data_IF_174559842271
#
_entry.id   IF_174559842271
#
_cell.length_a   1.000
_cell.length_b   1.000
_cell.length_c   1.000
_cell.angle_alpha   90.00
_cell.angle_beta   90.00
_cell.angle_gamma   90.00
#
_symmetry.space_group_name_H-M   'P 1'
#
loop_
_entity.id
_entity.type
_entity.pdbx_description
1 polymer ?
#
# COMPACT_ATOMS: atom_id res chain seq x y z
N UNK A 1 0.34 -19.63 23.79
CA UNK A 1 0.86 -18.27 23.08
C UNK A 1 1.95 -18.89 22.81
N UNK A 2 1.37 -19.14 21.29
CA UNK A 2 1.81 -19.83 20.25
C UNK A 2 1.00 -19.77 19.07
N UNK A 3 1.95 -19.65 17.94
CA UNK A 3 1.87 -19.66 16.67
C UNK A 3 0.47 -18.83 16.01
N UNK A 4 0.39 -17.53 15.70
CA UNK A 4 -0.35 -17.04 14.67
C UNK A 4 0.27 -16.44 13.42
N UNK A 5 1.57 -16.59 13.31
CA UNK A 5 2.91 -16.02 12.34
C UNK A 5 3.12 -17.29 11.38
N UNK A 6 2.88 -18.40 11.83
CA UNK A 6 3.16 -19.83 11.21
C UNK A 6 2.05 -20.42 10.49
N UNK A 7 1.09 -19.96 9.86
CA UNK A 7 0.47 -20.61 8.69
C UNK A 7 0.38 -20.09 7.31
N UNK A 8 0.84 -21.00 7.15
CA UNK A 8 1.29 -20.98 5.36
C UNK A 8 0.10 -21.40 4.94
N UNK A 9 -1.30 -20.33 4.87
CA UNK A 9 -2.62 -20.95 3.66
C UNK A 9 -2.28 -21.33 2.59
N UNK A 10 -3.28 -22.64 2.26
CA UNK A 10 -2.94 -23.00 1.06
C UNK A 10 -3.69 -22.06 0.48
N UNK A 11 -3.39 -22.37 -0.89
CA UNK A 11 -4.13 -20.94 -2.33
C UNK A 11 -5.33 -21.58 -2.21
N UNK A 12 -6.01 -21.34 -2.17
CA UNK A 12 -7.47 -21.85 -2.72
C UNK A 12 -9.05 -22.36 -1.39
N UNK A 13 -8.89 -22.01 -0.21
CA UNK A 13 -9.43 -22.67 0.58
C UNK A 13 -10.28 -21.31 1.01
N UNK A 14 -11.72 -21.52 0.86
CA UNK A 14 -12.95 -20.58 1.15
C UNK A 14 -12.28 -19.50 1.88
N UNK A 15 -11.55 -19.94 3.03
CA UNK A 15 -10.91 -18.47 4.35
C UNK A 15 -10.25 -18.06 3.86
N UNK A 16 -9.41 -18.00 2.31
CA UNK A 16 -8.58 -16.70 1.63
C UNK A 16 -9.29 -15.78 1.95
N UNK A 17 -10.96 -15.69 0.97
CA UNK A 17 -11.74 -14.61 0.72
C UNK A 17 -12.25 -14.01 2.07
N UNK A 18 -12.62 -14.89 3.09
CA UNK A 18 -12.77 -14.24 4.71
C UNK A 18 -11.74 -13.86 4.98
N UNK A 19 -10.46 -14.35 5.19
CA UNK A 19 -9.01 -13.89 5.52
C UNK A 19 -8.75 -12.10 4.68
N UNK A 20 -8.83 -12.03 3.67
CA UNK A 20 -8.70 -10.91 2.80
C UNK A 20 -9.50 -9.78 3.43
N UNK A 21 -10.83 -10.42 3.36
CA UNK A 21 -12.22 -9.47 3.53
C UNK A 21 -11.89 -9.12 5.45
N UNK A 22 -11.43 -9.79 5.84
CA UNK A 22 -10.74 -9.08 7.25
C UNK A 22 -9.73 -8.40 7.19
N UNK A 23 -8.40 -8.40 6.04
CA UNK A 23 -7.60 -8.12 5.78
C UNK A 23 -7.51 -6.21 5.44
N UNK A 24 -8.88 -6.31 4.57
CA UNK A 24 -9.47 -5.51 4.20
C UNK A 24 -9.85 -4.34 4.53
N UNK A 25 -10.57 -4.69 5.94
CA UNK A 25 -11.11 -3.39 7.23
C UNK A 25 -10.17 -2.91 8.27
N UNK A 26 -9.10 -3.78 8.62
CA UNK A 26 -8.21 -3.19 9.55
C UNK A 26 -7.94 -2.21 9.28
N UNK A 27 -8.88 -1.27 10.01
CA UNK A 27 -7.65 0.30 9.83
C UNK A 27 -7.09 0.41 11.05
N UNK A 28 -5.67 0.04 10.72
CA UNK A 28 -4.70 0.00 11.74
C UNK A 28 -3.92 1.79 11.93
N UNK A 29 -4.22 2.08 13.39
CA UNK A 29 -3.03 3.48 13.69
C UNK A 29 -1.71 2.89 13.81
N UNK A 30 -0.61 3.89 13.68
CA UNK A 30 0.97 3.71 14.79
C UNK A 30 0.80 2.98 16.32
N UNK A 31 -0.43 3.69 16.73
CA UNK A 31 -0.42 2.92 18.27
C UNK A 31 -0.97 1.34 18.31
N UNK A 32 -2.07 0.98 18.04
CA UNK A 32 -2.42 0.00 17.52
C UNK A 32 -1.71 -1.25 16.79
N UNK A 33 -0.39 -0.62 15.84
CA UNK A 33 0.86 -1.49 15.51
C UNK A 33 1.70 -1.49 16.47
N UNK A 34 2.05 -0.67 17.60
CA UNK A 34 2.94 -0.64 18.38
C UNK A 34 2.85 -1.10 19.47
N UNK A 35 1.43 -1.44 20.31
CA UNK A 35 0.97 -2.21 21.19
C UNK A 35 1.15 -3.72 20.53
N UNK A 36 0.68 -3.91 19.35
CA UNK A 36 0.56 -5.09 19.02
C UNK A 36 1.90 -5.77 18.56
N UNK A 37 3.23 -5.00 17.66
CA UNK A 37 4.39 -5.64 17.71
C UNK A 37 5.14 -5.53 18.55
N UNK A 38 4.94 -4.45 19.83
CA UNK A 38 6.28 -4.35 20.83
C UNK A 38 7.30 -3.98 20.27
N UNK A 39 7.56 -3.02 18.95
CA UNK A 39 8.77 -2.39 18.61
C UNK A 39 8.52 -0.93 19.49
N UNK A 40 10.37 -0.04 18.80
CA UNK A 40 9.88 0.97 18.63
C UNK A 40 9.66 1.45 17.70
N UNK A 41 8.90 2.79 17.35
CA UNK A 41 8.36 3.85 16.75
C UNK A 41 9.19 3.70 15.00
N UNK A 42 10.60 4.32 15.90
CA UNK A 42 11.74 4.52 14.75
C UNK A 42 11.69 2.72 13.94
N UNK A 43 11.86 1.75 14.38
CA UNK A 43 11.90 0.50 14.23
C UNK A 43 10.38 0.09 13.35
N UNK A 44 9.54 0.23 13.60
CA UNK A 44 8.05 -0.41 13.29
C UNK A 44 8.01 1.04 11.64
N UNK A 45 8.54 2.33 11.69
CA UNK A 45 8.14 2.85 10.61
C UNK A 45 9.44 2.24 9.74
N UNK A 46 10.49 1.64 9.68
CA UNK A 46 11.14 1.47 9.20
C UNK A 46 11.39 0.37 8.50
N UNK A 47 10.48 -0.65 9.05
CA UNK A 47 9.64 -1.99 8.70
C UNK A 47 8.38 -1.78 7.93
N UNK A 48 8.23 -0.74 8.01
CA UNK A 48 6.66 -0.05 6.74
C UNK A 48 7.12 0.49 5.56
N UNK A 49 8.16 1.32 5.83
CA UNK A 49 8.63 2.17 4.99
C UNK A 49 9.74 0.59 3.53
N UNK A 50 10.22 -0.22 4.40
CA UNK A 50 10.32 -1.51 3.25
C UNK A 50 9.18 -2.59 3.01
N UNK A 51 7.88 -2.88 3.48
CA UNK A 51 6.81 -3.18 2.95
C UNK A 51 6.16 -2.39 2.27
N UNK A 52 6.63 -1.20 2.13
CA UNK A 52 6.02 0.11 0.67
C UNK A 52 4.35 0.20 1.70
N UNK A 53 4.48 0.38 3.24
CA UNK A 53 3.42 0.31 3.43
C UNK A 53 3.11 2.53 3.87
N UNK A 54 1.81 2.72 3.39
CA UNK A 54 1.89 4.44 3.48
C UNK A 54 0.63 4.80 4.49
N UNK A 55 1.00 6.17 5.61
CA UNK A 55 -0.33 6.42 6.18
C UNK A 55 -0.99 7.22 5.52
N UNK A 56 -2.47 6.83 5.62
CA UNK A 56 -3.32 7.42 5.15
C UNK A 56 -4.55 7.95 5.75
N UNK A 57 -4.92 8.96 5.94
CA UNK A 57 -5.97 10.09 7.10
C UNK A 57 -5.88 8.70 8.24
N UNK A 58 -4.70 8.91 9.12
CA UNK A 58 -4.25 8.30 10.23
C UNK A 58 -4.17 6.62 10.27
N UNK A 59 -4.38 6.24 9.04
CA UNK A 59 -4.25 4.65 9.23
C UNK A 59 -3.34 4.00 8.12
N UNK A 60 -2.72 3.07 8.93
CA UNK A 60 -1.91 2.33 7.31
C UNK A 60 -2.45 1.49 6.69
N UNK A 61 -1.45 1.22 5.71
CA UNK A 61 -2.13 0.58 4.39
C UNK A 61 -1.15 0.15 3.52
N UNK A 62 -0.86 -0.79 3.07
CA UNK A 62 0.10 -1.18 2.21
C UNK A 62 -0.53 -1.17 0.99
N UNK A 63 0.81 -0.38 0.32
CA UNK A 63 0.44 -0.37 -1.17
C UNK A 63 0.89 -1.85 -2.20
N UNK A 64 -0.09 -2.04 -2.73
CA UNK A 64 -0.13 -3.37 -3.40
C UNK A 64 0.66 -3.23 -4.91
N UNK A 65 1.98 -4.25 -5.01
CA UNK A 65 3.03 -4.27 -6.25
C UNK A 65 1.77 -3.97 -7.66
N UNK A 66 0.93 -4.77 -7.49
CA UNK A 66 -0.06 -4.01 -8.84
C UNK A 66 -0.14 -2.77 -9.30
N UNK A 67 -0.99 -2.29 -7.94
CA UNK A 67 -0.80 -1.15 -7.62
C UNK A 67 0.12 0.22 -8.59
N UNK A 68 1.38 -0.20 -7.94
CA UNK A 68 2.66 0.55 -7.90
C UNK A 68 3.32 0.45 -9.45
N UNK A 69 3.03 -1.01 -9.90
CA UNK A 69 3.13 -1.15 -11.75
C UNK A 69 2.22 -0.30 -12.25
N UNK A 70 0.78 -0.29 -12.32
CA UNK A 70 -0.28 0.18 -12.97
C UNK A 70 0.02 1.74 -12.55
N UNK A 71 0.17 2.33 -11.60
CA UNK A 71 0.51 3.86 -11.89
C UNK A 71 1.72 4.34 -12.25
N UNK A 72 2.76 3.53 -11.81
CA UNK A 72 4.17 4.14 -13.04
C UNK A 72 3.63 3.67 -14.80
N UNK A 73 2.85 2.67 -14.85
CA UNK A 73 2.58 2.28 -16.19
C UNK A 73 1.97 3.94 -16.97
N UNK A 74 0.72 4.29 -16.30
CA UNK A 74 0.12 5.70 -16.35
C UNK A 74 0.74 6.80 -16.63
N UNK A 75 1.68 7.15 -15.42
CA UNK A 75 2.59 7.94 -15.50
C UNK A 75 3.68 7.96 -16.81
N UNK A 76 4.28 7.16 -17.01
CA UNK A 76 4.98 6.62 -18.21
C UNK A 76 4.45 6.97 -19.74
N UNK A 77 3.12 6.27 -19.77
CA UNK A 77 2.03 6.98 -20.75
C UNK A 77 1.97 8.75 -21.05
N UNK A 78 1.57 9.16 -19.85
CA UNK A 78 1.31 10.54 -19.75
C UNK A 78 2.74 11.30 -20.21
N UNK A 79 3.55 10.84 -19.56
CA UNK A 79 4.84 11.82 -19.71
C UNK A 79 5.21 11.35 -21.86
N UNK A 80 4.67 10.52 -22.52
CA UNK A 80 5.08 10.07 -24.03
C UNK A 80 3.74 11.06 -24.53
N UNK A 81 2.43 11.06 -23.85
CA UNK A 81 1.38 11.81 -23.98
C UNK A 81 1.87 13.29 -24.78
N UNK A 82 2.33 13.78 -23.33
CA UNK A 82 2.64 15.31 -22.92
C UNK A 82 3.77 15.69 -23.80
N UNK A 83 4.91 14.76 -24.12
CA UNK A 83 5.87 14.88 -24.31
C UNK A 83 6.78 15.29 -23.62
N UNK A 84 6.89 15.13 -21.88
CA UNK A 84 7.57 15.07 -21.11
C UNK A 84 8.55 14.78 -21.20
N UNK A 85 9.91 15.77 -20.70
CA UNK A 85 10.88 15.35 -20.25
C UNK A 85 11.09 14.12 -18.96
N UNK A 86 11.35 12.97 -18.84
CA UNK A 86 11.74 11.89 -17.70
C UNK A 86 11.90 12.69 -16.39
N UNK A 87 13.26 13.68 -17.03
CA UNK A 87 13.87 14.21 -15.34
C UNK A 87 12.88 15.59 -15.43
N UNK A 88 11.75 15.74 -15.82
CA UNK A 88 10.94 16.33 -15.48
C UNK A 88 9.60 16.35 -15.22
N UNK A 89 8.93 15.30 -14.83
CA UNK A 89 8.08 15.59 -14.57
C UNK A 89 7.02 15.80 -13.63
N UNK A 90 5.87 16.85 -13.77
CA UNK A 90 5.40 17.62 -12.88
C UNK A 90 4.23 17.13 -11.91
N UNK A 91 4.54 17.17 -10.80
CA UNK A 91 3.99 16.13 -9.92
C UNK A 91 2.27 16.34 -9.86
N UNK A 92 2.42 17.61 -9.82
CA UNK A 92 0.57 18.08 -9.91
C UNK A 92 -0.40 17.84 -11.22
N UNK A 93 0.23 17.76 -12.12
CA UNK A 93 -0.83 17.54 -13.18
C UNK A 93 -0.26 15.96 -13.29
N UNK A 94 0.33 15.41 -13.19
CA UNK A 94 0.25 13.73 -12.48
C UNK A 94 -0.64 13.61 -11.28
N UNK A 95 -0.73 14.06 -10.59
CA UNK A 95 -1.92 13.98 -9.17
C UNK A 95 -3.30 13.76 -9.52
N UNK A 96 -3.47 15.27 -10.55
CA UNK A 96 -5.11 15.30 -11.21
C UNK A 96 -5.23 14.13 -12.61
N UNK A 97 -4.34 13.76 -13.18
CA UNK A 97 -4.39 12.79 -14.01
C UNK A 97 -4.71 11.57 -13.46
N UNK A 98 -4.46 10.66 -12.44
CA UNK A 98 -4.39 9.74 -11.64
C UNK A 98 -5.35 10.11 -10.68
N UNK A 99 -5.99 11.04 -10.16
CA UNK A 99 -6.52 11.03 -9.28
C UNK A 99 -8.21 11.20 -10.34
N UNK A 100 -8.28 11.24 -11.32
CA UNK A 100 -9.59 11.25 -12.37
C UNK A 100 -9.70 9.41 -12.66
N UNK A 101 -8.86 8.16 -12.41
CA UNK A 101 -8.47 7.14 -12.61
C UNK A 101 -8.86 6.14 -11.57
N UNK A 102 -8.98 7.13 -10.23
CA UNK A 102 -9.19 5.84 -9.10
C UNK A 102 -10.54 6.10 -8.69
N UNK A 103 -10.92 5.35 -7.95
CA UNK A 103 -12.92 5.79 -7.37
C UNK A 103 -12.62 6.17 -6.20
N UNK A 104 -13.63 7.08 -5.48
CA UNK A 104 -13.03 7.64 -4.24
C UNK A 104 -13.89 6.83 -3.45
#
# INVERSE_FOLDING_TARGET
MGDLLDKTFPFGSTLWETCLIKRLFWQYTMGDLLERIQASVEELEAQLQTIHACEVNGYWRLLDFDYEMKLLGHITQLVDSESWSFSKVPLSVSLEELGRLEPQ
#
